data_IF_326627193840
#
_entry.id   IF_326627193840
#
_cell.length_a   1.000
_cell.length_b   1.000
_cell.length_c   1.000
_cell.angle_alpha   90.00
_cell.angle_beta   90.00
_cell.angle_gamma   90.00
#
_symmetry.space_group_name_H-M   'P 1'
#
loop_
_entity.id
_entity.type
_entity.pdbx_description
1 polymer ?
#
# COMPACT_ATOMS: atom_id res chain seq x y z
N UNK A 1 10.58 -0.83 -5.74
CA UNK A 1 10.17 0.46 -5.56
C UNK A 1 11.38 1.07 -5.36
N UNK A 2 11.70 1.90 -6.49
CA UNK A 2 13.09 2.42 -5.96
C UNK A 2 13.30 3.35 -4.55
N UNK A 3 14.37 3.26 -3.95
CA UNK A 3 14.41 4.80 -2.47
C UNK A 3 14.03 5.64 -2.75
N UNK A 4 14.63 6.27 -3.98
CA UNK A 4 14.67 7.78 -4.07
C UNK A 4 13.53 7.76 -4.37
N UNK A 5 12.51 7.38 -4.42
CA UNK A 5 11.63 7.47 -4.67
C UNK A 5 10.36 7.49 -2.89
N UNK A 6 10.48 6.57 -2.02
CA UNK A 6 10.38 6.52 -0.99
C UNK A 6 10.91 7.59 0.23
N UNK A 7 11.73 7.64 -0.44
CA UNK A 7 12.16 9.40 0.36
C UNK A 7 11.95 10.73 -0.23
N UNK A 8 11.71 10.29 -1.44
CA UNK A 8 10.75 11.82 -2.18
C UNK A 8 9.24 11.57 -1.19
N UNK A 9 8.72 10.48 -0.86
CA UNK A 9 7.64 10.40 -0.36
C UNK A 9 7.02 9.60 1.17
N UNK A 10 7.94 10.25 2.35
CA UNK A 10 7.55 9.74 3.36
C UNK A 10 6.74 9.28 4.15
N UNK A 11 5.63 10.63 3.50
CA UNK A 11 4.03 10.36 3.99
C UNK A 11 3.55 9.20 3.83
N UNK A 12 3.84 8.36 2.69
CA UNK A 12 3.43 6.68 2.48
C UNK A 12 3.90 5.93 2.53
N UNK A 13 3.02 5.40 3.46
CA UNK A 13 3.72 4.08 4.64
C UNK A 13 4.16 3.15 4.02
N UNK A 14 5.28 3.25 2.82
CA UNK A 14 5.29 1.93 1.88
C UNK A 14 5.94 0.79 2.61
N UNK A 15 5.97 0.64 3.49
CA UNK A 15 6.47 -0.78 4.47
C UNK A 15 5.43 -1.76 4.59
N UNK A 16 4.51 -0.95 5.14
CA UNK A 16 2.40 -1.56 5.84
C UNK A 16 2.14 -2.03 4.62
N UNK A 17 2.36 -0.80 3.22
CA UNK A 17 2.03 -1.57 2.03
C UNK A 17 2.61 -3.00 1.23
N UNK A 18 3.53 -2.71 1.39
CA UNK A 18 4.37 -3.81 1.11
C UNK A 18 4.43 -5.25 2.00
N UNK A 19 4.03 -4.99 3.25
CA UNK A 19 3.69 -5.80 4.02
C UNK A 19 2.33 -6.63 4.06
N UNK A 20 1.29 -5.83 3.65
CA UNK A 20 -0.06 -5.79 3.40
C UNK A 20 -0.14 -6.73 1.69
N UNK A 21 0.93 -6.55 0.86
CA UNK A 21 0.67 -7.48 -0.23
C UNK A 21 1.12 -8.36 -0.38
N UNK A 22 2.27 -8.80 0.84
CA UNK A 22 2.94 -10.16 0.53
C UNK A 22 2.01 -10.79 1.39
N UNK A 23 1.52 -10.24 2.70
CA UNK A 23 0.20 -10.89 3.22
C UNK A 23 -1.20 -11.91 2.01
N UNK A 24 -1.34 -10.90 1.41
CA UNK A 24 -2.21 -10.69 0.31
C UNK A 24 -1.76 -12.48 -0.98
N UNK A 25 -0.22 -12.26 -1.03
CA UNK A 25 0.17 -13.11 -2.38
C UNK A 25 0.31 -14.20 -1.58
N UNK A 26 1.00 -14.60 -0.55
CA UNK A 26 0.83 -15.34 0.55
C UNK A 26 0.22 -16.71 0.81
N UNK A 27 -1.08 -15.70 1.11
CA UNK A 27 -2.37 -16.90 1.05
C UNK A 27 -2.45 -17.29 1.86
N UNK A 28 -2.01 -17.32 3.50
CA UNK A 28 -1.48 -18.36 4.53
C UNK A 28 -2.80 -18.57 4.87
N UNK A 29 -3.42 -20.17 5.17
CA UNK A 29 -4.97 -20.21 5.69
C UNK A 29 -5.64 -19.65 6.63
N UNK A 30 -4.83 -18.68 7.58
CA UNK A 30 -5.05 -18.61 9.10
C UNK A 30 -5.26 -16.76 9.04
N UNK A 31 -5.55 -16.52 7.38
CA UNK A 31 -5.51 -14.63 7.53
C UNK A 31 -6.98 -14.55 7.35
N UNK A 32 -7.83 -13.88 8.16
CA UNK A 32 -8.89 -13.04 8.24
C UNK A 32 -9.18 -12.24 7.16
N UNK A 33 -10.00 -12.86 5.83
CA UNK A 33 -9.56 -12.33 4.38
C UNK A 33 -10.39 -11.25 4.38
N UNK A 34 -11.52 -11.59 5.35
CA UNK A 34 -12.41 -9.49 5.41
C UNK A 34 -11.50 -8.71 6.30
N UNK A 35 -11.22 -8.93 6.75
CA UNK A 35 -9.94 -8.08 7.52
C UNK A 35 -9.51 -7.54 6.65
N UNK A 36 -8.36 -8.53 5.90
CA UNK A 36 -7.45 -7.87 4.74
C UNK A 36 -8.25 -7.03 3.35
N UNK A 37 -9.49 -7.43 3.19
CA UNK A 37 -10.62 -7.22 2.45
C UNK A 37 -10.19 -5.41 2.60
N UNK A 38 -11.26 -5.27 3.74
CA UNK A 38 -11.58 -3.97 4.37
C UNK A 38 -10.39 -3.01 4.51
N UNK A 39 -9.32 -3.47 4.92
CA UNK A 39 -8.02 -2.72 5.20
C UNK A 39 -7.49 -2.40 3.26
N UNK A 40 -7.81 -3.03 2.89
CA UNK A 40 -7.34 -2.87 1.34
C UNK A 40 -8.08 -1.98 0.96
N UNK A 41 -9.42 -2.40 0.96
CA UNK A 41 -10.30 -1.03 0.41
C UNK A 41 -10.20 0.37 1.18
N UNK A 42 -10.27 0.52 2.33
CA UNK A 42 -9.84 1.55 3.26
C UNK A 42 -8.57 2.06 2.57
N UNK A 43 -7.69 1.25 2.46
CA UNK A 43 -6.23 2.17 2.69
C UNK A 43 -5.98 2.02 1.44
N UNK A 44 -6.43 1.87 0.03
CA UNK A 44 -6.14 1.61 -0.84
C UNK A 44 -6.81 2.90 -1.45
N UNK A 45 -8.14 3.38 -1.28
CA UNK A 45 -8.83 4.62 -1.11
C UNK A 45 -7.99 5.89 -0.44
N UNK A 46 -7.76 5.64 0.32
CA UNK A 46 -6.62 6.99 1.38
C UNK A 46 -5.36 7.36 0.40
N UNK A 47 -4.99 6.24 -0.38
CA UNK A 47 -3.68 6.34 -1.18
C UNK A 47 -3.76 6.77 -2.25
N UNK A 48 -4.99 6.42 -3.29
CA UNK A 48 -5.00 6.74 -4.49
C UNK A 48 -5.24 8.53 -4.66
N UNK A 49 -5.14 9.58 -3.74
CA UNK A 49 -5.20 10.47 -4.33
C UNK A 49 -3.39 11.34 -4.14
N UNK A 50 -2.66 10.43 -3.40
CA UNK A 50 -1.24 10.48 -3.40
C UNK A 50 -0.60 9.82 -4.20
N UNK A 51 -1.09 9.05 -4.87
CA UNK A 51 -0.18 8.15 -6.26
C UNK A 51 -0.50 9.30 -7.03
N UNK A 52 -1.88 9.58 -7.28
CA UNK A 52 -2.57 10.58 -8.30
C UNK A 52 -1.28 11.75 -8.24
N UNK A 53 -1.14 11.75 -7.21
CA UNK A 53 0.18 13.36 -7.01
C UNK A 53 1.10 12.87 -7.56
N UNK A 54 1.57 12.10 -7.19
CA UNK A 54 2.90 11.06 -7.82
C UNK A 54 3.05 11.37 -9.31
N UNK A 55 2.36 10.64 -9.50
CA UNK A 55 2.62 10.70 -11.26
C UNK A 55 2.19 12.08 -11.64
N UNK A 56 1.65 12.85 -11.01
CA UNK A 56 1.66 14.45 -11.81
C UNK A 56 2.68 15.14 -11.59
N UNK A 57 3.84 14.40 -10.77
CA UNK A 57 4.84 15.25 -10.61
C UNK A 57 6.28 14.62 -11.52
N UNK A 58 6.29 16.23 -12.59
CA UNK A 58 6.73 16.21 -13.65
C UNK A 58 8.56 15.89 -13.09
#
# INVERSE_FOLDING_TARGET
MPDSLKLKHPEIPWREISGLRDKMVYGDFGLDLEAIWNTAVEYVSSLKPLIVRILNER
#
